data_IF_160010604084
#
_entry.id   IF_160010604084
#
_cell.length_a   1.000
_cell.length_b   1.000
_cell.length_c   1.000
_cell.angle_alpha   90.00
_cell.angle_beta   90.00
_cell.angle_gamma   90.00
#
_symmetry.space_group_name_H-M   'P 1'
#
loop_
_entity.id
_entity.type
_entity.pdbx_description
1 polymer ?
#
# COMPACT_ATOMS: atom_id res chain seq x y z
N UNK A 1 -5.75 26.35 -13.57
CA UNK A 1 -5.20 26.75 -12.34
C UNK A 1 -5.08 28.08 -11.94
N UNK A 2 -5.35 28.86 -12.92
CA UNK A 2 -5.29 30.71 -12.49
C UNK A 2 -6.39 31.05 -11.73
N UNK A 3 -7.61 30.55 -11.75
CA UNK A 3 -8.69 30.72 -11.47
C UNK A 3 -9.16 29.82 -10.27
N UNK A 4 -8.34 28.53 -9.83
CA UNK A 4 -8.77 27.64 -9.17
C UNK A 4 -9.65 26.87 -9.11
N UNK A 5 -10.47 26.15 -8.73
CA UNK A 5 -11.91 25.60 -8.25
C UNK A 5 -12.74 25.76 -7.72
N UNK A 6 -13.71 26.53 -7.97
CA UNK A 6 -15.69 26.67 -6.99
C UNK A 6 -15.31 25.85 -5.97
N UNK A 7 -15.23 26.50 -4.58
CA UNK A 7 -15.50 25.18 -3.63
C UNK A 7 -16.59 25.02 -3.00
N UNK A 8 -16.96 23.82 -3.35
CA UNK A 8 -18.32 23.15 -3.00
C UNK A 8 -18.37 22.97 -1.68
N UNK A 9 -19.28 23.28 -0.64
CA UNK A 9 -20.30 23.45 0.07
C UNK A 9 -20.69 22.48 0.39
N UNK A 10 -20.44 21.18 1.49
CA UNK A 10 -21.00 20.23 1.59
C UNK A 10 -22.03 20.54 2.75
N UNK A 11 -23.35 20.54 2.87
CA UNK A 11 -24.40 20.15 3.72
C UNK A 11 -24.43 19.66 5.08
N UNK A 12 -24.02 18.25 4.75
CA UNK A 12 -23.90 17.52 5.92
C UNK A 12 -23.08 16.52 5.19
N UNK A 13 -22.76 15.37 6.48
CA UNK A 13 -21.96 13.95 6.03
C UNK A 13 -22.75 13.21 5.14
N UNK A 14 -22.91 12.36 4.60
CA UNK A 14 -23.48 11.29 4.18
C UNK A 14 -23.62 10.30 5.03
N UNK A 15 -24.92 9.58 5.24
CA UNK A 15 -25.31 8.29 5.96
C UNK A 15 -26.05 7.58 5.44
N UNK A 16 -26.07 6.04 5.86
CA UNK A 16 -27.30 5.16 5.36
C UNK A 16 -27.86 5.86 5.55
N UNK A 17 -29.09 5.48 4.29
CA UNK A 17 -30.51 6.46 3.73
C UNK A 17 -30.58 7.70 3.75
N UNK A 18 -29.44 8.35 3.90
CA UNK A 18 -29.04 9.68 3.22
C UNK A 18 -27.89 9.87 2.21
N UNK A 19 -27.73 9.42 1.09
CA UNK A 19 -26.38 9.60 0.83
C UNK A 19 -25.67 8.59 0.70
N UNK A 20 -26.01 7.35 1.15
CA UNK A 20 -25.05 5.71 1.19
C UNK A 20 -26.34 4.96 0.67
N UNK A 21 -26.11 3.98 -0.25
CA UNK A 21 -27.05 3.01 -0.10
C UNK A 21 -26.26 1.80 0.61
N UNK A 22 -26.93 1.21 1.39
CA UNK A 22 -26.88 -0.42 1.81
C UNK A 22 -27.52 -1.21 1.67
N UNK A 23 -26.88 -1.95 0.73
CA UNK A 23 -27.58 -3.24 0.18
C UNK A 23 -27.43 -4.55 1.35
N UNK A 24 -28.68 -5.30 0.97
CA UNK A 24 -28.85 -6.46 1.32
C UNK A 24 -27.64 -7.50 0.81
N UNK A 25 -27.69 -8.99 1.21
CA UNK A 25 -27.00 -9.89 0.81
C UNK A 25 -27.69 -9.90 -0.90
N UNK A 26 -29.02 -9.98 -0.43
CA UNK A 26 -29.96 -10.46 -2.01
C UNK A 26 -29.74 -9.90 -2.58
N UNK A 27 -30.27 -8.13 -2.53
CA UNK A 27 -29.70 -7.08 -3.05
C UNK A 27 -28.40 -7.09 -3.81
N UNK A 28 -27.36 -7.37 -3.54
CA UNK A 28 -25.93 -7.65 -3.43
C UNK A 28 -25.87 -8.98 -4.68
N UNK A 29 -26.29 -10.02 -4.28
CA UNK A 29 -26.44 -11.13 -5.24
C UNK A 29 -27.02 -10.52 -6.40
N UNK A 30 -27.77 -10.37 -6.49
CA UNK A 30 -29.03 -10.00 -7.75
C UNK A 30 -28.63 -8.98 -8.73
N UNK A 31 -28.00 -7.93 -7.81
CA UNK A 31 -26.88 -6.91 -9.10
C UNK A 31 -25.73 -7.24 -9.30
N UNK A 32 -25.03 -8.37 -8.53
CA UNK A 32 -23.86 -9.33 -9.15
C UNK A 32 -23.91 -10.03 -10.26
N UNK A 33 -25.34 -10.74 -10.24
CA UNK A 33 -25.84 -11.62 -11.55
C UNK A 33 -26.41 -10.41 -12.69
N UNK A 34 -26.65 -9.45 -12.14
CA UNK A 34 -27.81 -8.72 -13.35
C UNK A 34 -26.63 -8.13 -14.29
N UNK A 35 -24.96 -7.60 -13.40
CA UNK A 35 -24.27 -7.42 -14.33
C UNK A 35 -23.34 -8.39 -14.65
N UNK A 36 -23.14 -9.85 -14.44
CA UNK A 36 -22.82 -10.41 -15.39
C UNK A 36 -23.29 -10.94 -16.69
N UNK A 37 -24.62 -11.01 -16.80
CA UNK A 37 -25.69 -11.07 -18.09
C UNK A 37 -25.50 -9.78 -18.71
N UNK A 38 -24.94 -8.55 -18.07
CA UNK A 38 -24.85 -7.76 -19.35
C UNK A 38 -23.83 -7.04 -19.41
N UNK A 39 -22.55 -7.52 -18.73
CA UNK A 39 -21.11 -7.36 -18.86
C UNK A 39 -20.84 -7.20 -20.28
N UNK A 40 -21.15 -8.21 -21.09
CA UNK A 40 -20.43 -8.34 -22.49
C UNK A 40 -21.50 -7.55 -23.29
N UNK A 41 -22.91 -6.81 -23.24
CA UNK A 41 -23.16 -5.33 -24.03
C UNK A 41 -22.64 -4.16 -23.74
N UNK A 42 -21.94 -4.10 -22.54
CA UNK A 42 -21.52 -2.64 -21.99
C UNK A 42 -20.07 -2.58 -22.87
N UNK A 43 -19.48 -1.84 -22.86
CA UNK A 43 -18.06 -0.84 -23.12
C UNK A 43 -17.59 -0.81 -21.77
N UNK A 44 -16.81 -1.56 -20.99
CA UNK A 44 -16.20 -1.46 -19.54
C UNK A 44 -14.96 -0.79 -19.98
N UNK A 45 -14.34 0.61 -19.09
CA UNK A 45 -13.58 1.02 -18.54
C UNK A 45 -13.31 0.93 -17.60
N UNK A 46 -11.20 0.25 -16.83
CA UNK A 46 -11.52 0.08 -15.62
C UNK A 46 -10.16 1.46 -15.82
N UNK A 47 -10.75 2.91 -14.81
CA UNK A 47 -9.43 3.53 -14.27
C UNK A 47 -9.13 3.71 -12.81
N UNK A 48 -7.84 3.77 -12.84
CA UNK A 48 -7.38 3.02 -11.69
C UNK A 48 -6.22 4.15 -11.40
N UNK A 49 -6.36 5.04 -10.61
CA UNK A 49 -5.26 6.21 -9.78
C UNK A 49 -3.87 5.60 -9.30
N UNK A 50 -2.77 5.23 -10.27
CA UNK A 50 -1.89 4.44 -9.59
C UNK A 50 -0.32 5.38 -9.21
N UNK A 51 -0.69 6.66 -9.69
CA UNK A 51 0.52 7.36 -10.02
C UNK A 51 0.72 8.06 -7.86
N UNK A 52 -0.11 7.62 -7.19
CA UNK A 52 0.55 8.34 -5.90
C UNK A 52 1.66 7.91 -5.25
N UNK A 53 2.79 8.50 -5.05
CA UNK A 53 4.07 8.08 -4.00
C UNK A 53 3.48 7.25 -2.78
N UNK A 54 4.58 6.40 -2.41
CA UNK A 54 4.17 5.85 -0.93
C UNK A 54 4.89 7.04 0.24
N UNK A 55 4.90 8.25 0.20
CA UNK A 55 5.74 9.04 0.66
C UNK A 55 4.68 9.02 2.49
N UNK A 56 3.50 9.56 2.11
CA UNK A 56 2.37 9.40 3.39
C UNK A 56 2.53 8.41 3.81
N UNK A 57 2.45 6.83 3.61
CA UNK A 57 2.69 5.40 3.55
C UNK A 57 3.74 5.16 4.58
N UNK A 58 4.76 5.39 4.19
CA UNK A 58 6.25 5.65 5.02
C UNK A 58 6.35 6.79 6.09
N UNK A 59 5.83 7.63 6.06
CA UNK A 59 6.12 9.17 6.53
C UNK A 59 6.90 8.28 8.10
N UNK A 60 6.21 8.06 9.02
CA UNK A 60 6.55 7.94 10.41
C UNK A 60 8.16 6.60 10.59
N UNK A 61 8.46 5.93 9.39
CA UNK A 61 9.43 4.99 9.40
C UNK A 61 10.27 6.14 8.70
N UNK A 62 10.11 7.25 8.01
CA UNK A 62 10.72 8.24 7.46
C UNK A 62 11.28 8.94 8.76
N UNK A 63 10.00 9.68 9.72
CA UNK A 63 10.29 10.09 11.04
C UNK A 63 11.62 9.54 11.86
N UNK A 64 10.94 8.09 12.01
CA UNK A 64 12.31 6.99 12.81
C UNK A 64 13.51 7.31 12.72
N UNK A 65 13.90 7.39 11.25
CA UNK A 65 14.98 7.50 10.75
C UNK A 65 15.36 8.90 11.08
N UNK A 66 14.70 9.83 10.97
CA UNK A 66 15.47 11.03 11.18
C UNK A 66 15.96 11.58 12.78
N UNK A 67 14.46 10.88 13.45
CA UNK A 67 14.69 11.19 15.09
C UNK A 67 15.51 10.27 16.18
N UNK A 68 15.76 8.95 15.25
CA UNK A 68 16.04 8.04 16.68
C UNK A 68 17.58 8.35 16.30
N UNK A 69 18.22 7.85 17.73
CA UNK A 69 19.18 7.75 18.01
C UNK A 69 19.64 6.22 18.33
N UNK A 70 20.50 5.69 17.55
CA UNK A 70 20.58 4.35 17.01
C UNK A 70 21.49 4.05 17.99
N UNK A 71 22.63 4.77 18.65
CA UNK A 71 23.92 4.91 18.99
C UNK A 71 23.82 4.48 20.75
N UNK A 72 22.62 5.32 21.31
CA UNK A 72 21.98 5.54 22.96
C UNK A 72 20.39 5.88 23.03
N UNK A 73 20.04 5.18 21.98
CA UNK A 73 18.38 4.98 22.19
C UNK A 73 18.05 3.41 21.60
N UNK A 74 17.17 2.93 22.50
CA UNK A 74 16.40 1.85 22.26
C UNK A 74 14.93 1.92 20.92
N UNK A 75 14.80 1.48 20.84
CA UNK A 75 13.68 1.40 19.94
C UNK A 75 12.09 1.54 20.92
N UNK A 76 12.16 0.75 22.11
CA UNK A 76 11.45 0.67 22.90
C UNK A 76 11.02 2.67 23.57
N UNK A 77 12.46 2.84 23.70
CA UNK A 77 12.33 4.29 24.36
C UNK A 77 12.08 5.39 23.50
N UNK A 78 12.27 5.25 22.13
CA UNK A 78 11.80 5.96 20.93
C UNK A 78 10.21 5.84 21.00
N UNK A 79 9.95 4.55 20.82
CA UNK A 79 8.31 4.89 20.70
C UNK A 79 7.43 5.31 21.70
N UNK A 80 8.33 5.02 23.12
CA UNK A 80 7.86 6.22 23.98
C UNK A 80 7.75 7.35 24.17
N UNK A 81 9.09 8.02 23.65
CA UNK A 81 8.87 9.41 23.66
C UNK A 81 8.69 9.84 22.67
N UNK A 82 8.18 9.85 21.70
CA UNK A 82 7.19 9.93 20.60
C UNK A 82 5.58 9.49 20.63
N UNK A 83 5.69 8.61 21.11
CA UNK A 83 3.87 7.81 21.46
C UNK A 83 3.66 7.07 19.80
N UNK A 84 4.24 7.16 19.61
CA UNK A 84 4.34 6.27 18.31
C UNK A 84 3.50 5.17 18.09
N UNK A 85 2.31 4.70 17.27
CA UNK A 85 1.57 3.26 17.57
C UNK A 85 1.91 3.13 15.83
N UNK A 86 2.34 3.63 15.14
CA UNK A 86 2.41 2.78 13.67
C UNK A 86 3.48 1.80 13.74
N UNK A 87 4.91 2.62 14.27
CA UNK A 87 6.25 1.80 14.36
C UNK A 87 6.23 0.26 14.88
N UNK A 88 5.39 0.15 16.63
CA UNK A 88 5.21 -0.87 16.87
C UNK A 88 4.56 -1.91 15.54
N UNK A 89 3.31 -1.69 15.29
CA UNK A 89 2.52 -2.27 14.28
C UNK A 89 3.01 -2.62 13.67
N UNK A 90 3.99 -1.88 12.59
CA UNK A 90 4.76 -2.07 11.67
C UNK A 90 6.07 -3.21 12.03
N UNK A 91 6.48 -3.26 13.43
CA UNK A 91 7.67 -4.30 13.69
C UNK A 91 7.25 -5.32 13.70
N UNK A 92 5.36 -5.57 14.24
CA UNK A 92 5.12 -6.47 14.60
C UNK A 92 4.63 -7.77 14.15
N UNK A 93 5.05 -6.63 12.52
CA UNK A 93 4.16 -7.43 10.80
C UNK A 93 5.15 -7.60 10.05
N UNK A 94 6.35 -7.27 10.74
CA UNK A 94 7.74 -7.30 9.48
C UNK A 94 7.88 -8.63 8.58
N UNK A 95 7.92 -9.36 9.48
CA UNK A 95 8.46 -10.32 8.65
C UNK A 95 6.96 -11.08 7.63
N UNK A 96 5.98 -10.29 7.84
CA UNK A 96 4.77 -10.62 7.09
C UNK A 96 4.83 -10.21 5.81
N UNK A 97 5.76 -8.88 5.38
CA UNK A 97 5.13 -8.29 4.10
C UNK A 97 6.10 -9.10 3.04
N UNK A 98 5.59 -9.11 1.27
CA UNK A 98 6.55 -9.51 0.94
C UNK A 98 7.53 -9.63 0.25
N UNK A 99 7.99 -8.39 0.21
CA UNK A 99 9.41 -8.01 -0.15
C UNK A 99 10.28 -8.21 1.61
N UNK A 100 9.79 -9.01 2.26
CA UNK A 100 10.53 -8.90 3.93
C UNK A 100 12.25 -9.55 3.88
N UNK A 101 12.05 -10.92 3.13
CA UNK A 101 13.49 -11.72 2.85
C UNK A 101 14.11 -11.29 1.79
N UNK A 102 13.21 -9.98 0.83
CA UNK A 102 14.18 -9.45 -0.20
C UNK A 102 15.30 -8.62 0.60
N UNK A 103 14.55 -7.20 1.16
CA UNK A 103 15.08 -6.67 1.99
C UNK A 103 16.43 -7.28 2.83
N UNK A 104 15.85 -8.33 3.67
CA UNK A 104 16.68 -9.06 4.55
C UNK A 104 18.18 -9.11 4.25
N UNK A 105 17.88 -9.89 3.04
CA UNK A 105 18.83 -10.69 2.31
C UNK A 105 20.28 -9.33 1.59
N UNK A 106 19.00 -8.19 1.56
CA UNK A 106 19.96 -6.81 1.30
C UNK A 106 20.71 -6.78 2.49
N UNK A 107 20.30 -6.23 3.51
CA UNK A 107 20.87 -6.25 4.74
C UNK A 107 22.15 -6.47 5.07
N UNK A 108 21.91 -7.92 4.95
CA UNK A 108 22.80 -8.85 5.20
C UNK A 108 23.95 -8.88 4.74
N UNK A 109 23.88 -8.43 3.18
CA UNK A 109 25.23 -8.23 2.49
C UNK A 109 25.98 -7.01 2.43
N UNK A 110 25.12 -6.07 3.30
CA UNK A 110 25.65 -4.75 3.32
C UNK A 110 26.41 -4.03 4.84
N UNK A 111 25.71 -4.99 5.67
CA UNK A 111 26.20 -4.83 7.37
C UNK A 111 27.00 -6.29 7.80
N UNK A 112 28.31 -6.26 7.57
CA UNK A 112 29.39 -7.34 8.11
C UNK A 112 29.13 -8.16 9.04
N UNK A 113 28.65 -7.41 10.12
CA UNK A 113 28.34 -8.28 11.82
C UNK A 113 26.68 -8.58 11.73
N UNK A 114 26.26 -8.72 10.65
CA UNK A 114 24.56 -8.88 10.72
C UNK A 114 23.88 -9.74 12.25
N UNK A 115 24.63 -10.78 11.91
CA UNK A 115 24.11 -11.81 12.63
C UNK A 115 24.46 -11.30 14.70
N UNK A 116 25.31 -10.92 14.71
CA UNK A 116 26.01 -10.51 15.71
C UNK A 116 25.08 -9.33 15.84
N UNK A 117 24.06 -8.43 15.70
CA UNK A 117 23.44 -7.56 15.23
C UNK A 117 22.38 -7.77 16.56
N UNK A 118 22.08 -6.77 17.36
CA UNK A 118 20.52 -6.95 18.17
C UNK A 118 19.37 -6.61 17.43
N UNK A 119 18.34 -7.04 17.55
CA UNK A 119 17.03 -7.03 17.23
C UNK A 119 16.91 -6.05 16.56
N UNK A 120 17.34 -5.09 17.56
CA UNK A 120 16.83 -3.12 17.49
C UNK A 120 17.54 -2.76 16.24
N UNK A 121 18.81 -3.04 15.98
CA UNK A 121 19.54 -2.69 15.23
C UNK A 121 19.52 -3.63 13.56
N UNK A 122 18.63 -4.80 13.87
CA UNK A 122 18.77 -5.58 12.84
C UNK A 122 17.45 -4.56 12.23
N UNK A 123 16.68 -4.40 12.83
CA UNK A 123 15.08 -3.48 12.54
C UNK A 123 15.27 -2.10 11.68
N UNK A 124 16.29 -1.35 12.80
CA UNK A 124 16.58 0.06 11.92
C UNK A 124 17.83 -0.05 10.60
N UNK A 125 18.05 -1.29 10.45
CA UNK A 125 19.17 -1.54 9.05
C UNK A 125 17.99 -1.95 7.99
N UNK A 126 17.14 -2.78 8.49
CA UNK A 126 15.83 -2.93 7.64
C UNK A 126 15.32 -1.70 6.81
N UNK A 127 14.76 -1.12 7.65
CA UNK A 127 13.73 0.32 7.81
C UNK A 127 14.50 1.13 6.71
N UNK A 128 16.09 1.56 6.91
CA UNK A 128 17.12 2.10 6.20
C UNK A 128 16.90 1.86 5.03
N UNK A 129 17.46 0.60 4.72
CA UNK A 129 17.64 0.11 3.55
C UNK A 129 16.29 -0.32 2.40
N UNK A 130 15.25 -0.32 3.37
CA UNK A 130 13.85 -0.13 2.83
C UNK A 130 13.60 0.79 1.69
N UNK A 131 14.12 2.40 2.51
CA UNK A 131 13.94 3.13 2.01
C UNK A 131 14.66 4.45 1.65
N UNK A 132 16.08 4.12 1.62
CA UNK A 132 17.18 4.46 0.73
C UNK A 132 16.72 4.50 -0.31
N UNK A 133 17.49 5.71 -1.26
CA UNK A 133 17.21 5.91 -2.69
C UNK A 133 18.27 4.95 -3.40
N UNK A 134 19.80 4.62 -2.45
CA UNK A 134 20.59 3.86 -3.34
C UNK A 134 20.02 2.06 -3.22
N UNK A 135 18.91 1.68 -2.56
CA UNK A 135 18.47 0.47 -2.60
C UNK A 135 16.89 0.09 -3.03
N UNK A 136 16.32 0.70 -2.17
CA UNK A 136 14.78 -0.29 -2.32
C UNK A 136 13.73 1.22 -2.69
N UNK A 137 14.14 2.46 -1.89
CA UNK A 137 13.78 3.64 -2.41
C UNK A 137 12.06 3.48 -2.27
N UNK A 138 11.41 3.13 -0.97
CA UNK A 138 9.97 2.54 -1.16
C UNK A 138 9.34 3.59 -1.31
N UNK A 139 9.75 5.00 -0.16
CA UNK A 139 9.22 6.22 0.14
C UNK A 139 8.74 6.98 -1.09
N UNK A 140 9.93 6.54 -2.04
CA UNK A 140 9.75 7.59 -3.92
C UNK A 140 8.98 6.57 -4.65
N UNK A 141 9.20 5.64 -4.77
CA UNK A 141 8.24 4.42 -5.79
C UNK A 141 6.45 5.06 -5.42
N UNK A 142 5.95 4.60 -6.90
CA UNK A 142 4.37 4.72 -7.20
C UNK A 142 3.88 2.89 -5.75
N UNK A 143 2.54 3.88 -5.31
CA UNK A 143 2.10 2.63 -4.51
C UNK A 143 2.03 1.45 -5.29
N UNK A 144 1.52 1.37 -6.61
CA UNK A 144 1.09 0.37 -7.49
C UNK A 144 1.91 -0.36 -7.83
N UNK A 145 3.49 -0.15 -7.88
CA UNK A 145 4.73 -1.19 -8.22
C UNK A 145 5.27 -1.62 -7.25
N UNK A 146 4.88 -1.33 -5.53
CA UNK A 146 5.16 -2.28 -4.86
C UNK A 146 4.61 -3.13 -4.54
N UNK A 147 5.60 -4.34 -4.26
CA UNK A 147 5.20 -5.83 -3.45
C UNK A 147 4.44 -5.91 -2.25
N UNK A 148 3.12 -5.52 -2.81
CA UNK A 148 2.18 -5.52 -1.62
C UNK A 148 1.20 -7.14 -1.12
N UNK A 149 1.27 -7.59 -2.43
CA UNK A 149 -0.14 -8.78 -2.25
C UNK A 149 1.05 -9.89 -2.24
N UNK A 150 1.23 -11.00 -1.13
CA UNK A 150 1.70 -12.73 -1.33
C UNK A 150 0.58 -13.33 -1.40
N UNK A 151 0.96 -14.09 -2.59
CA UNK A 151 0.13 -15.44 -2.64
C UNK A 151 1.24 -16.76 -2.22
N UNK A 152 0.67 -17.75 -2.14
CA UNK A 152 0.92 -19.09 -2.41
C UNK A 152 2.04 -19.52 -3.10
N UNK A 153 2.33 -18.94 -4.57
CA UNK A 153 2.89 -19.35 -5.78
C UNK A 153 3.97 -18.04 -6.14
N UNK A 154 3.35 -17.18 -5.61
CA UNK A 154 4.02 -15.81 -6.49
C UNK A 154 3.41 -14.42 -5.27
N UNK A 155 4.35 -13.59 -5.59
CA UNK A 155 4.25 -11.84 -5.34
C UNK A 155 3.80 -11.10 -6.20
N UNK A 156 2.57 -10.31 -5.83
CA UNK A 156 1.91 -9.31 -7.15
C UNK A 156 1.95 -8.36 -6.85
N UNK A 157 2.18 -7.22 -7.31
CA UNK A 157 2.03 -5.80 -7.39
C UNK A 157 0.20 -4.86 -7.59
N UNK A 158 -0.33 -4.13 -7.00
CA UNK A 158 -1.37 -3.49 -6.94
C UNK A 158 -1.61 -3.51 -8.69
N UNK A 159 -0.73 -2.74 -9.41
CA UNK A 159 -0.91 -3.02 -10.72
C UNK A 159 -1.20 -4.17 -11.35
N UNK A 160 -0.85 -5.18 -11.30
CA UNK A 160 -0.96 -7.05 -11.40
C UNK A 160 -2.47 -7.23 -10.56
N UNK A 161 -2.72 -6.96 -9.68
CA UNK A 161 -3.77 -7.09 -9.01
C UNK A 161 -5.03 -6.53 -9.65
N UNK A 162 -4.99 -5.17 -10.57
CA UNK A 162 -5.56 -4.53 -11.20
C UNK A 162 -5.95 -5.08 -12.69
N UNK A 163 -5.06 -5.58 -12.78
CA UNK A 163 -4.92 -6.62 -14.41
C UNK A 163 -6.12 -7.76 -14.26
N UNK A 164 -5.36 -8.17 -13.55
CA UNK A 164 -6.21 -9.79 -12.57
C UNK A 164 -7.78 -9.27 -12.61
N UNK A 165 -7.82 -8.09 -11.97
CA UNK A 165 -9.47 -7.57 -12.11
C UNK A 165 -10.14 -7.56 -12.72
N UNK A 166 -9.44 -6.56 -13.68
CA UNK A 166 -9.68 -6.53 -15.56
C UNK A 166 -9.90 -7.52 -15.90
N UNK A 167 -9.67 -8.03 -16.37
CA UNK A 167 -9.61 -9.62 -16.87
C UNK A 167 -10.69 -9.99 -16.60
N UNK A 168 -10.82 -10.67 -14.91
CA UNK A 168 -12.21 -11.17 -14.54
C UNK A 168 -13.85 -10.15 -14.79
N UNK A 169 -13.74 -8.95 -14.10
CA UNK A 169 -15.13 -8.45 -14.47
C UNK A 169 -15.19 -7.23 -15.42
N UNK A 170 -14.12 -6.57 -15.76
CA UNK A 170 -14.22 -5.55 -16.52
C UNK A 170 -13.77 -5.97 -18.21
N UNK A 171 -13.56 -7.07 -18.92
CA UNK A 171 -13.37 -7.69 -20.03
C UNK A 171 -14.66 -7.71 -20.92
N UNK A 172 -14.94 -6.93 -22.11
CA UNK A 172 -15.99 -7.20 -22.94
C UNK A 172 -15.55 -7.69 -24.41
N UNK A 173 -16.17 -8.37 -24.71
CA UNK A 173 -15.74 -8.81 -26.73
C UNK A 173 -14.60 -9.65 -26.78
N UNK A 174 -13.44 -9.84 -25.56
CA UNK A 174 -12.12 -10.26 -25.56
C UNK A 174 -11.15 -9.24 -25.32
N UNK A 175 -11.86 -7.68 -25.20
CA UNK A 175 -11.28 -6.56 -24.97
C UNK A 175 -10.96 -6.52 -23.86
N UNK A 176 -10.02 -5.52 -23.03
CA UNK A 176 -10.22 -5.14 -21.81
C UNK A 176 -9.59 -3.71 -21.73
N UNK A 177 -10.31 -2.80 -21.16
CA UNK A 177 -9.87 -1.03 -21.04
C UNK A 177 -9.36 -0.74 -20.23
N UNK A 178 -7.79 -0.78 -19.43
CA UNK A 178 -7.53 -0.29 -18.65
C UNK A 178 -6.68 0.73 -18.37
N UNK A 179 -7.02 2.00 -17.49
CA UNK A 179 -6.19 3.37 -17.57
C UNK A 179 -5.64 3.58 -16.26
N UNK A 180 -3.65 3.59 -16.03
CA UNK A 180 -3.58 4.15 -14.98
C UNK A 180 -2.87 5.42 -14.69
N UNK A 181 -3.68 6.09 -13.72
CA UNK A 181 -2.68 7.58 -13.87
C UNK A 181 -1.84 7.87 -12.81
#
# INVERSE_FOLDING_TARGET
FQTGISKMYLARPAKIDDGILKLSGDEFNSKSVFFDEKKSTLKLKKFVPASGAASRMFKFLNEFLNDFDHENETINAYINRKKDKNLPTFLAGIEKFPFFEEIKSKVKSLVPNYYSLESHEKSYHFIKTMLSSDYFDFANKPKGVLDFHKYQSHIATPVEEHLNECAFYATSNSVSHLHFT
#
